data_IF_141724434961
#
_entry.id   IF_141724434961
#
_cell.length_a   1.000
_cell.length_b   1.000
_cell.length_c   1.000
_cell.angle_alpha   90.00
_cell.angle_beta   90.00
_cell.angle_gamma   90.00
#
_symmetry.space_group_name_H-M   'P 1'
#
loop_
_entity.id
_entity.type
_entity.pdbx_description
1 polymer ?
#
# COMPACT_ATOMS: atom_id res chain seq x y z
N UNK A 1 -11.36 -18.58 9.43
CA UNK A 1 -10.30 -17.39 9.81
C UNK A 1 -9.66 -17.76 11.01
N UNK A 2 -10.32 -18.70 11.74
CA UNK A 2 -9.44 -19.01 13.28
C UNK A 2 -8.28 -19.58 13.56
N UNK A 3 -8.26 -20.88 12.13
CA UNK A 3 -6.81 -21.45 12.40
C UNK A 3 -5.61 -20.71 12.54
N UNK A 4 -5.55 -19.71 11.54
CA UNK A 4 -4.05 -18.71 11.43
C UNK A 4 -4.45 -17.48 12.94
N UNK A 5 -5.27 -17.37 13.03
CA UNK A 5 -5.27 -16.74 14.56
C UNK A 5 -4.59 -17.80 15.53
N UNK A 6 -4.78 -18.68 15.68
CA UNK A 6 -4.43 -20.06 16.31
C UNK A 6 -3.05 -20.40 16.48
N UNK A 7 -2.31 -20.15 15.11
CA UNK A 7 -1.12 -20.65 15.18
C UNK A 7 -0.25 -19.38 14.99
N UNK A 8 -0.67 -17.93 14.85
CA UNK A 8 0.55 -17.10 14.34
C UNK A 8 -0.84 -15.77 15.04
N UNK A 9 -1.12 -15.59 16.62
CA UNK A 9 -2.00 -14.49 17.11
C UNK A 9 -1.57 -13.18 16.60
N UNK A 10 -0.49 -13.06 16.26
CA UNK A 10 0.54 -11.34 16.15
C UNK A 10 0.19 -11.49 14.44
N UNK A 11 -0.19 -12.25 13.42
CA UNK A 11 0.09 -11.41 12.43
C UNK A 11 -1.27 -11.03 11.87
N UNK A 12 -1.42 -10.33 11.38
CA UNK A 12 -2.23 -9.20 10.51
C UNK A 12 -2.52 -9.90 9.71
N UNK A 13 -3.98 -9.85 9.62
CA UNK A 13 -4.93 -10.53 8.61
C UNK A 13 -5.42 -9.46 7.92
N UNK A 14 -5.08 -9.22 6.45
CA UNK A 14 -6.12 -8.90 5.28
C UNK A 14 -6.69 -9.35 4.33
N UNK A 15 -7.93 -8.84 4.06
CA UNK A 15 -8.88 -9.46 3.67
C UNK A 15 -8.62 -8.67 2.00
N UNK A 16 -8.07 -9.22 0.76
CA UNK A 16 -8.07 -8.61 -0.73
C UNK A 16 -9.42 -7.83 -0.79
N UNK A 17 -9.19 -6.64 -1.09
CA UNK A 17 -10.28 -5.94 -1.61
C UNK A 17 -10.88 -6.01 -3.01
N UNK A 18 -10.42 -7.08 -3.62
CA UNK A 18 -11.03 -7.55 -5.04
C UNK A 18 -12.15 -8.59 -5.09
N UNK A 19 -11.31 -9.19 -3.86
CA UNK A 19 -12.09 -10.42 -3.12
C UNK A 19 -14.23 -9.42 -2.45
N UNK A 20 -13.59 -8.84 -1.61
CA UNK A 20 -14.40 -7.86 -1.23
C UNK A 20 -15.57 -7.55 -2.58
N UNK A 21 -15.07 -6.77 -3.82
CA UNK A 21 -15.67 -6.54 -4.56
C UNK A 21 -16.44 -7.43 -5.26
N UNK A 22 -15.56 -8.64 -5.49
CA UNK A 22 -16.19 -9.85 -6.53
C UNK A 22 -17.51 -10.36 -5.37
N UNK A 23 -17.81 -10.07 -3.85
CA UNK A 23 -18.83 -10.68 -3.01
C UNK A 23 -19.44 -9.40 -3.08
N UNK A 24 -19.68 -8.53 -2.39
CA UNK A 24 -20.29 -7.39 -2.78
C UNK A 24 -20.91 -6.70 -3.80
N UNK A 25 -20.64 -6.94 -5.04
CA UNK A 25 -20.97 -6.76 -6.53
C UNK A 25 -22.21 -7.62 -6.83
N UNK A 26 -22.19 -8.97 -5.89
CA UNK A 26 -23.50 -10.07 -6.22
C UNK A 26 -24.51 -8.85 -5.77
N UNK A 27 -24.46 -8.18 -4.73
CA UNK A 27 -25.73 -7.58 -4.46
C UNK A 27 -25.83 -6.20 -4.91
N UNK A 28 -24.39 -5.37 -5.09
CA UNK A 28 -24.51 -3.98 -5.28
C UNK A 28 -24.01 -3.64 -6.95
N UNK A 29 -24.46 -3.65 -8.07
CA UNK A 29 -24.16 -3.85 -9.36
C UNK A 29 -23.64 -2.62 -10.16
N UNK A 30 -23.76 -0.97 -9.86
CA UNK A 30 -23.16 0.19 -10.07
C UNK A 30 -21.85 0.50 -9.91
N UNK A 31 -21.30 0.82 -11.29
CA UNK A 31 -19.69 0.79 -11.47
C UNK A 31 -19.28 2.10 -10.71
N UNK A 32 -20.44 3.26 -10.42
CA UNK A 32 -19.65 4.16 -9.57
C UNK A 32 -19.98 4.06 -7.84
N UNK A 33 -20.36 3.19 -7.77
CA UNK A 33 -20.65 2.03 -6.29
C UNK A 33 -19.03 1.54 -6.09
N UNK A 34 -18.93 0.77 -7.31
CA UNK A 34 -17.45 0.04 -7.48
C UNK A 34 -16.51 1.07 -7.36
N UNK A 35 -16.49 2.06 -7.85
CA UNK A 35 -15.26 2.97 -8.13
C UNK A 35 -15.26 3.56 -6.57
N UNK A 36 -16.16 4.09 -5.71
CA UNK A 36 -15.97 4.39 -4.77
C UNK A 36 -15.73 3.67 -3.48
N UNK A 37 -16.32 2.18 -3.24
CA UNK A 37 -15.30 1.34 -2.43
C UNK A 37 -14.04 0.66 -3.00
N UNK A 38 -13.78 1.18 -3.63
CA UNK A 38 -12.11 0.66 -4.56
C UNK A 38 -11.33 2.27 -3.73
N UNK A 39 -12.14 3.43 -3.67
CA UNK A 39 -11.59 4.92 -2.96
C UNK A 39 -11.22 4.36 -1.79
N UNK A 40 -12.71 3.99 -1.17
CA UNK A 40 -12.30 3.46 0.43
C UNK A 40 -11.34 2.88 1.01
N UNK A 41 -11.27 1.77 -0.24
CA UNK A 41 -10.10 0.82 0.47
C UNK A 41 -8.99 1.40 0.23
N UNK A 42 -8.62 2.13 -0.36
CA UNK A 42 -7.72 3.17 -0.95
C UNK A 42 -7.06 4.34 -0.01
N UNK A 43 -8.13 4.54 1.11
CA UNK A 43 -8.33 5.40 1.87
C UNK A 43 -6.83 5.32 2.44
N UNK A 44 -6.14 6.41 2.68
CA UNK A 44 -4.77 6.57 3.46
C UNK A 44 -5.01 6.71 5.17
N UNK A 45 -6.34 7.29 5.40
CA UNK A 45 -6.34 8.02 6.81
C UNK A 45 -7.95 8.36 6.88
N UNK A 46 -8.53 7.97 8.31
CA UNK A 46 -9.93 7.87 8.74
C UNK A 46 -10.55 9.18 8.03
N UNK A 47 -10.48 9.79 7.86
CA UNK A 47 -11.03 11.14 7.29
C UNK A 47 -11.19 10.81 5.49
N UNK A 48 -10.01 10.56 4.57
CA UNK A 48 -10.18 10.52 3.43
C UNK A 48 -11.35 8.99 3.21
N UNK A 49 -10.92 8.04 4.46
CA UNK A 49 -12.12 7.16 4.18
C UNK A 49 -13.41 7.44 4.57
N UNK A 50 -13.78 8.09 5.52
CA UNK A 50 -15.26 9.12 5.58
C UNK A 50 -15.66 9.62 4.81
N UNK A 51 -14.87 10.39 3.91
CA UNK A 51 -15.46 10.95 3.17
C UNK A 51 -15.69 10.22 1.55
N UNK A 52 -15.07 9.23 1.37
CA UNK A 52 -15.55 8.57 0.51
C UNK A 52 -16.36 7.54 1.03
N UNK A 53 -16.39 7.49 2.09
CA UNK A 53 -18.05 6.36 2.66
C UNK A 53 -19.45 7.46 2.60
N UNK A 54 -19.14 8.77 2.70
CA UNK A 54 -20.46 9.74 2.77
C UNK A 54 -20.68 9.49 1.20
N UNK A 55 -19.58 9.89 0.34
CA UNK A 55 -20.10 10.07 -1.22
C UNK A 55 -21.06 8.89 -1.28
N UNK A 56 -20.15 7.56 -1.08
CA UNK A 56 -21.18 6.78 -1.17
C UNK A 56 -22.58 6.52 -0.32
N UNK A 57 -22.33 6.58 0.88
CA UNK A 57 -24.19 6.87 1.42
C UNK A 57 -25.10 8.08 0.42
N UNK A 58 -24.57 8.95 0.42
CA UNK A 58 -25.00 9.41 -0.90
C UNK A 58 -25.69 9.18 -2.10
N UNK A 59 -25.31 8.27 -2.71
CA UNK A 59 -25.35 7.45 -3.82
C UNK A 59 -26.85 6.47 -3.30
N UNK A 60 -26.30 5.50 -2.10
CA UNK A 60 -27.57 4.55 -1.55
C UNK A 60 -26.49 4.36 0.30
N UNK A 61 -27.85 4.67 0.78
CA UNK A 61 -27.03 4.46 2.48
C UNK A 61 -26.76 3.38 2.82
N UNK A 62 -27.99 1.96 2.27
CA UNK A 62 -27.94 0.56 2.32
C UNK A 62 -26.55 0.02 1.58
N UNK A 63 -26.22 0.55 1.03
CA UNK A 63 -25.00 -0.15 0.50
C UNK A 63 -23.84 0.44 1.05
N UNK A 64 -23.55 1.50 1.57
CA UNK A 64 -22.44 2.55 2.45
C UNK A 64 -22.40 1.71 3.77
N UNK A 65 -23.95 1.46 4.65
CA UNK A 65 -23.81 0.28 5.43
C UNK A 65 -23.95 -1.11 5.36
N UNK A 66 -23.76 -1.55 4.21
CA UNK A 66 -23.52 -2.88 3.95
C UNK A 66 -21.25 -2.86 3.67
N UNK A 67 -21.23 -2.30 3.39
CA UNK A 67 -19.78 -2.47 3.11
C UNK A 67 -18.93 -1.95 4.43
N UNK A 68 -19.48 -1.29 5.17
CA UNK A 68 -18.93 -0.89 6.71
C UNK A 68 -19.02 -2.44 7.54
N UNK A 69 -20.12 -3.26 7.28
CA UNK A 69 -20.40 -4.52 8.16
C UNK A 69 -18.99 -5.22 7.56
N UNK A 70 -18.67 -5.01 6.84
CA UNK A 70 -17.04 -5.73 6.63
C UNK A 70 -16.12 -4.96 7.17
N UNK A 71 -15.41 -5.92 8.71
CA UNK A 71 -14.28 -5.18 9.34
C UNK A 71 -13.00 -4.04 8.67
N UNK A 72 -12.83 -2.94 8.36
CA UNK A 72 -12.43 -2.10 7.91
C UNK A 72 -10.84 -2.33 8.00
N UNK A 73 -10.67 -2.67 9.14
CA UNK A 73 -9.03 -2.75 9.81
C UNK A 73 -8.79 -3.89 8.72
N UNK A 74 -9.24 -4.78 8.47
CA UNK A 74 -8.49 -6.45 7.36
C UNK A 74 -8.63 -5.38 5.83
N UNK A 75 -9.12 -4.22 5.26
CA UNK A 75 -9.38 -4.22 3.67
C UNK A 75 -9.03 -2.78 3.48
N UNK A 76 -9.36 -1.90 4.74
CA UNK A 76 -8.80 -0.38 4.17
C UNK A 76 -7.73 -0.34 4.61
N UNK A 77 -6.59 0.57 3.67
CA UNK A 77 -5.51 0.56 3.70
C UNK A 77 -5.09 1.52 5.16
N UNK A 78 -6.22 2.62 5.55
CA UNK A 78 -6.58 3.59 6.44
C UNK A 78 -6.21 3.02 7.92
N UNK A 79 -6.54 1.46 7.77
CA UNK A 79 -6.58 0.79 9.19
C UNK A 79 -5.51 0.02 9.40
N UNK A 80 -4.58 -0.04 8.45
CA UNK A 80 -3.66 -1.23 7.70
C UNK A 80 -2.12 -0.63 9.21
N UNK A 81 -1.74 -1.88 9.81
CA UNK A 81 -0.58 -1.58 10.37
C UNK A 81 0.54 -1.03 9.76
N UNK A 82 1.31 -0.12 10.26
CA UNK A 82 3.12 0.35 9.52
C UNK A 82 4.29 -0.11 9.53
N UNK A 83 4.05 -1.23 10.47
CA UNK A 83 5.33 -1.99 10.40
C UNK A 83 6.14 -3.17 9.32
N UNK A 84 4.93 -3.66 8.17
CA UNK A 84 5.23 -4.13 6.78
C UNK A 84 5.06 -2.75 5.83
N UNK A 85 5.73 -2.40 5.31
CA UNK A 85 5.96 -1.01 4.21
C UNK A 85 5.12 -1.51 2.94
N UNK A 86 3.50 -2.14 3.28
CA UNK A 86 2.77 -2.55 2.07
C UNK A 86 1.59 -1.52 1.83
N UNK A 87 1.45 -0.96 1.39
CA UNK A 87 0.09 -0.17 1.32
C UNK A 87 -1.04 -0.62 0.32
N UNK A 88 -0.62 -2.11 -0.60
CA UNK A 88 -1.54 -2.78 -1.40
C UNK A 88 -2.53 -3.18 -0.50
N UNK A 89 -3.40 -3.47 -1.30
CA UNK A 89 -4.99 -3.69 -0.55
C UNK A 89 -5.33 -4.93 -1.40
N UNK A 90 -5.02 -4.95 -1.97
CA UNK A 90 -5.26 -5.93 -3.48
C UNK A 90 -4.16 -7.42 -3.44
N UNK A 91 -5.10 -8.57 -3.88
CA UNK A 91 -3.88 -9.60 -3.55
C UNK A 91 -2.99 -10.59 -4.83
N UNK A 92 -2.92 -9.57 -6.02
CA UNK A 92 -2.99 -9.51 -7.06
C UNK A 92 -1.41 -10.30 -6.76
N UNK A 93 -0.18 -10.63 -5.92
CA UNK A 93 0.63 -11.66 -5.67
C UNK A 93 0.44 -13.01 -5.64
N UNK A 94 -0.76 -12.79 -4.50
CA UNK A 94 -1.42 -14.19 -4.25
C UNK A 94 -2.26 -15.12 -5.25
N UNK A 95 -2.58 -13.98 -6.26
CA UNK A 95 -3.12 -14.64 -7.31
C UNK A 95 -2.21 -15.45 -8.40
N UNK A 96 -1.30 -14.22 -8.56
CA UNK A 96 -0.52 -14.50 -9.91
C UNK A 96 0.90 -15.82 -8.85
N UNK A 97 1.08 -15.82 -7.80
CA UNK A 97 1.38 -16.83 -7.10
C UNK A 97 0.61 -18.58 -7.40
N UNK A 98 -0.76 -18.67 -6.77
CA UNK A 98 -1.71 -19.45 -6.85
C UNK A 98 -2.21 -20.50 -8.39
N UNK A 99 -2.03 -18.94 -9.32
CA UNK A 99 -1.78 -19.35 -10.83
C UNK A 99 -0.32 -20.19 -11.25
N UNK A 100 0.74 -20.19 -10.92
CA UNK A 100 2.27 -20.10 -11.17
C UNK A 100 2.38 -21.48 -10.78
N UNK A 101 1.74 -22.11 -9.39
CA UNK A 101 1.80 -22.80 -8.60
C UNK A 101 1.06 -24.23 -9.01
N UNK A 102 -0.13 -23.95 -9.78
CA UNK A 102 -1.43 -24.55 -9.98
C UNK A 102 -1.48 -26.09 -10.79
N UNK A 103 -0.61 -25.96 -11.78
CA UNK A 103 0.17 -27.60 -12.29
C UNK A 103 0.73 -28.21 -11.21
N UNK A 104 1.12 -27.80 -9.85
CA UNK A 104 2.52 -28.41 -9.52
C UNK A 104 0.73 -28.74 -8.27
N UNK A 105 -0.28 -28.52 -7.75
CA UNK A 105 -1.07 -29.00 -7.25
C UNK A 105 -1.81 -30.56 -7.34
N UNK A 106 -1.39 -30.50 -9.01
CA UNK A 106 -2.21 -32.37 -9.21
C UNK A 106 -1.33 -33.30 -8.94
N UNK A 107 0.09 -33.11 -8.32
CA UNK A 107 0.76 -34.39 -8.04
C UNK A 107 1.39 -34.61 -6.55
N UNK A 108 1.60 -35.77 -6.72
CA UNK A 108 1.95 -36.34 -4.74
C UNK A 108 2.64 -35.04 -4.04
N UNK A 109 2.12 -34.62 -2.63
CA UNK A 109 2.75 -34.07 -1.97
C UNK A 109 4.28 -33.64 -2.13
N UNK A 110 4.81 -34.36 -1.54
CA UNK A 110 6.43 -34.39 -1.98
C UNK A 110 7.00 -33.99 -3.07
N UNK A 111 6.49 -34.16 -4.21
CA UNK A 111 7.07 -34.04 -5.74
C UNK A 111 6.59 -32.55 -5.66
N UNK A 112 5.24 -32.45 -5.64
CA UNK A 112 4.41 -30.94 -5.54
C UNK A 112 5.56 -29.57 -4.66
N UNK A 113 5.95 -30.02 -3.33
CA UNK A 113 6.78 -29.30 -2.49
C UNK A 113 8.50 -29.13 -3.40
N UNK A 114 8.82 -30.34 -3.83
CA UNK A 114 10.02 -30.38 -4.12
C UNK A 114 10.03 -29.32 -5.54
N UNK A 115 8.78 -29.51 -6.84
CA UNK A 115 8.72 -28.38 -7.58
C UNK A 115 9.00 -26.91 -7.05
N UNK A 116 8.00 -26.68 -6.04
CA UNK A 116 7.66 -25.75 -5.59
C UNK A 116 9.41 -25.01 -5.13
N UNK A 117 10.09 -25.40 -4.49
CA UNK A 117 11.32 -25.23 -4.08
C UNK A 117 12.57 -25.20 -5.17
N UNK A 118 12.45 -25.90 -6.52
CA UNK A 118 13.12 -25.51 -7.68
C UNK A 118 12.45 -24.44 -7.85
N UNK A 119 11.15 -24.27 -8.39
CA UNK A 119 10.83 -22.64 -8.94
C UNK A 119 11.19 -21.45 -8.32
N UNK A 120 10.58 -21.44 -6.86
CA UNK A 120 11.36 -20.34 -5.52
C UNK A 120 12.68 -19.92 -5.90
N UNK A 121 13.56 -21.63 -6.31
CA UNK A 121 15.07 -21.17 -6.27
C UNK A 121 15.30 -20.54 -7.70
N UNK A 122 14.94 -20.52 -8.28
CA UNK A 122 15.48 -19.90 -9.53
C UNK A 122 14.50 -18.97 -9.85
N UNK A 123 13.98 -18.33 -9.29
CA UNK A 123 13.17 -17.25 -9.17
C UNK A 123 13.97 -16.05 -8.39
N UNK A 124 14.49 -16.57 -7.32
CA UNK A 124 15.26 -15.88 -6.46
C UNK A 124 16.59 -15.73 -6.97
N UNK A 125 17.74 -16.37 -7.61
CA UNK A 125 18.62 -16.42 -8.77
C UNK A 125 17.91 -15.41 -9.75
N UNK A 126 17.10 -15.63 -10.41
CA UNK A 126 17.00 -14.45 -11.50
C UNK A 126 16.48 -13.04 -11.12
N UNK A 127 15.87 -13.33 -9.88
CA UNK A 127 15.57 -11.59 -9.46
C UNK A 127 17.08 -10.86 -8.89
N UNK A 128 17.66 -11.86 -8.10
CA UNK A 128 19.63 -11.52 -7.66
C UNK A 128 20.04 -10.72 -9.02
N UNK A 129 20.11 -11.82 -10.23
CA UNK A 129 20.74 -11.45 -11.47
C UNK A 129 20.08 -9.90 -12.21
N UNK A 130 18.84 -9.76 -12.07
CA UNK A 130 18.33 -8.65 -12.20
C UNK A 130 18.72 -7.30 -11.45
N UNK A 131 18.82 -7.55 -9.80
CA UNK A 131 19.05 -7.00 -8.92
C UNK A 131 20.79 -6.21 -9.43
N UNK A 132 21.26 -7.25 -9.25
CA UNK A 132 22.94 -6.83 -9.49
C UNK A 132 23.01 -6.18 -10.53
N UNK A 133 22.59 -6.66 -11.94
CA UNK A 133 22.12 -5.69 -13.64
C UNK A 133 22.18 -4.07 -12.91
N UNK A 134 21.28 -3.82 -12.33
CA UNK A 134 20.97 -2.73 -11.94
C UNK A 134 21.60 -1.68 -11.73
N UNK A 135 22.11 -0.52 -12.59
CA UNK A 135 23.16 0.31 -12.55
C UNK A 135 22.95 1.74 -10.78
N UNK A 136 21.36 1.26 -10.77
CA UNK A 136 21.25 2.45 -9.73
C UNK A 136 20.46 1.65 -8.40
N UNK A 137 20.81 2.09 -6.92
CA UNK A 137 20.29 1.64 -6.05
C UNK A 137 19.06 1.52 -5.77
N UNK A 138 18.06 1.81 -6.51
CA UNK A 138 16.52 1.63 -6.69
C UNK A 138 16.12 1.38 -8.18
N UNK A 139 15.05 0.16 -8.09
CA UNK A 139 14.24 -0.06 -9.19
C UNK A 139 13.66 1.15 -10.30
N UNK A 140 13.43 0.61 -11.42
CA UNK A 140 13.08 1.27 -11.71
C UNK A 140 11.57 1.86 -11.98
N UNK A 141 10.83 0.57 -11.88
CA UNK A 141 9.44 0.86 -11.11
C UNK A 141 9.41 2.13 -10.15
N UNK A 142 9.89 1.75 -8.99
CA UNK A 142 10.19 2.42 -7.63
C UNK A 142 10.45 4.04 -8.21
N UNK A 143 11.44 3.95 -9.31
CA UNK A 143 12.29 5.51 -9.45
C UNK A 143 10.74 6.39 -10.31
N UNK A 144 10.18 5.60 -11.11
CA UNK A 144 8.88 6.28 -11.64
C UNK A 144 7.76 6.80 -10.35
N UNK A 145 7.49 5.67 -9.84
CA UNK A 145 6.85 6.30 -8.68
C UNK A 145 7.28 7.84 -7.92
N UNK A 146 8.54 7.32 -7.41
CA UNK A 146 9.11 8.77 -6.65
C UNK A 146 8.96 9.66 -7.30
N UNK A 147 9.31 9.69 -8.75
CA UNK A 147 9.16 11.15 -9.76
C UNK A 147 8.23 11.32 -10.12
N UNK A 148 6.55 10.69 -9.79
CA UNK A 148 5.40 11.23 -9.56
C UNK A 148 5.14 11.56 -8.41
N UNK A 149 5.51 10.94 -7.36
CA UNK A 149 5.33 12.22 -6.19
C UNK A 149 6.06 13.24 -6.19
N UNK A 150 7.26 13.50 -6.52
CA UNK A 150 8.34 14.38 -6.77
C UNK A 150 7.45 15.91 -7.72
N UNK A 151 6.69 15.25 -8.65
CA UNK A 151 6.50 16.23 -9.55
C UNK A 151 4.81 16.68 -8.76
N UNK A 152 4.22 16.00 -8.10
CA UNK A 152 2.96 16.35 -7.12
C UNK A 152 3.67 17.94 -5.75
N UNK A 153 4.83 16.83 -5.51
CA UNK A 153 5.42 17.74 -3.97
C UNK A 153 6.13 19.15 -4.79
N UNK A 154 6.15 19.11 -6.37
CA UNK A 154 6.35 20.29 -6.71
C UNK A 154 4.90 21.50 -6.84
N UNK A 155 3.87 21.11 -7.11
CA UNK A 155 2.28 21.72 -6.73
C UNK A 155 2.18 21.76 -5.09
N UNK A 156 2.67 21.03 -3.86
CA UNK A 156 2.44 21.94 -2.77
C UNK A 156 3.23 23.04 -2.50
N UNK A 157 2.32 23.57 -1.27
CA UNK A 157 2.97 24.87 -0.78
C UNK A 157 3.57 23.77 0.77
N UNK A 158 4.64 24.84 1.69
CA UNK A 158 5.21 24.34 2.82
C UNK A 158 4.78 25.29 3.78
N UNK A 159 4.34 25.20 5.12
CA UNK A 159 4.27 26.14 6.13
C UNK A 159 4.79 26.02 7.28
N UNK A 160 6.30 26.22 7.72
CA UNK A 160 7.00 25.92 8.85
C UNK A 160 6.74 26.18 10.06
N UNK A 161 6.32 25.30 10.91
CA UNK A 161 5.95 26.01 12.38
C UNK A 161 7.18 26.63 13.09
N UNK A 162 8.44 26.28 12.71
CA UNK A 162 9.83 27.00 13.51
C UNK A 162 10.25 25.67 14.33
N UNK A 163 9.89 24.17 14.32
CA UNK A 163 10.57 23.28 15.13
C UNK A 163 10.49 21.99 13.79
N UNK A 164 9.99 21.28 14.06
CA UNK A 164 10.04 19.35 13.26
C UNK A 164 8.71 19.81 12.47
N UNK A 165 7.73 20.78 12.58
CA UNK A 165 6.45 20.78 12.26
C UNK A 165 6.06 21.44 11.03
N UNK A 166 5.33 20.77 10.02
CA UNK A 166 4.44 21.26 9.10
C UNK A 166 3.29 21.68 8.39
N UNK A 167 2.33 22.51 8.04
CA UNK A 167 1.62 22.20 7.34
C UNK A 167 1.80 22.57 5.56
N UNK A 168 1.45 21.13 5.29
CA UNK A 168 1.64 21.34 3.56
C UNK A 168 0.53 20.96 2.97
N UNK A 169 0.11 22.28 1.95
CA UNK A 169 -1.17 21.97 1.34
C UNK A 169 -0.68 21.41 -0.28
N UNK A 170 -1.59 21.12 -0.46
CA UNK A 170 -2.14 20.00 -1.84
C UNK A 170 -3.19 20.37 -2.55
N UNK A 171 -3.07 21.79 -2.95
CA UNK A 171 -4.68 22.10 -3.34
C UNK A 171 -5.27 22.81 -2.61
N UNK A 172 -6.73 22.31 -2.36
CA UNK A 172 -7.35 22.44 -1.10
C UNK A 172 -7.31 21.49 0.17
N UNK A 173 -6.54 20.68 0.18
CA UNK A 173 -6.19 19.57 1.21
C UNK A 173 -5.23 20.10 1.88
N UNK A 174 -4.91 19.73 3.21
CA UNK A 174 -3.92 20.56 3.85
C UNK A 174 -3.48 19.19 5.10
N UNK A 175 -2.18 18.68 4.88
CA UNK A 175 -1.62 17.91 6.07
C UNK A 175 -0.23 18.04 6.63
N UNK A 176 -0.66 17.76 7.92
CA UNK A 176 0.11 18.45 8.94
C UNK A 176 1.57 16.93 8.90
N UNK A 177 2.80 17.48 8.63
CA UNK A 177 4.22 16.62 8.15
C UNK A 177 4.75 17.16 9.29
N UNK A 178 5.27 15.75 10.39
CA UNK A 178 6.11 15.85 11.32
C UNK A 178 7.16 15.30 10.70
N UNK A 179 8.85 16.07 10.75
CA UNK A 179 9.74 15.34 10.13
C UNK A 179 10.79 14.60 11.52
N UNK A 180 10.71 14.71 12.76
CA UNK A 180 11.57 14.23 13.55
C UNK A 180 11.00 12.89 13.21
N UNK A 181 9.85 12.59 13.63
CA UNK A 181 8.83 11.16 13.79
C UNK A 181 9.33 10.78 12.49
N UNK A 182 9.64 11.52 11.07
CA UNK A 182 9.04 11.29 9.90
C UNK A 182 7.47 10.18 9.64
N UNK A 183 6.70 11.55 9.54
CA UNK A 183 5.14 11.38 9.86
C UNK A 183 4.54 11.98 8.92
N UNK A 184 3.29 11.81 8.57
CA UNK A 184 2.33 12.47 7.55
C UNK A 184 0.83 12.34 8.26
N UNK A 185 0.07 13.14 8.33
CA UNK A 185 -1.49 12.91 8.76
C UNK A 185 -1.95 12.15 7.33
N UNK A 186 -1.24 12.34 5.79
CA UNK A 186 -1.70 11.60 4.72
C UNK A 186 -1.20 10.34 4.92
N UNK A 187 -0.52 9.63 6.36
CA UNK A 187 0.17 8.65 6.04
C UNK A 187 0.62 7.38 5.19
N UNK A 188 0.68 7.88 4.07
CA UNK A 188 0.99 7.12 3.04
C UNK A 188 3.08 6.67 2.86
N UNK A 189 4.06 7.62 3.66
CA UNK A 189 4.75 7.33 4.21
C UNK A 189 5.15 6.14 5.30
N UNK A 190 4.19 6.10 6.08
CA UNK A 190 4.27 5.47 7.18
C UNK A 190 3.47 3.72 6.63
N UNK A 191 3.22 3.79 5.55
CA UNK A 191 2.53 2.51 5.26
C UNK A 191 3.26 2.04 3.79
N UNK A 192 4.02 2.61 3.05
CA UNK A 192 4.71 2.65 2.10
C UNK A 192 6.28 2.42 1.97
N UNK A 193 6.33 3.12 3.25
CA UNK A 193 8.31 3.62 3.64
C UNK A 193 8.51 4.59 3.01
N UNK A 194 8.25 4.73 1.54
CA UNK A 194 7.99 5.81 0.45
C UNK A 194 7.83 7.46 0.85
N UNK A 195 8.38 8.48 1.02
CA UNK A 195 8.26 9.90 1.18
C UNK A 195 6.76 10.41 0.10
N UNK A 196 5.94 10.73 1.10
CA UNK A 196 4.96 11.20 0.39
C UNK A 196 5.17 12.53 -0.33
N UNK A 197 4.11 13.10 -1.08
CA UNK A 197 4.39 14.70 -1.92
C UNK A 197 4.66 15.50 -0.61
N UNK A 198 4.11 15.54 0.44
CA UNK A 198 4.14 16.25 1.46
C UNK A 198 5.69 16.19 2.39
N UNK A 199 5.78 15.12 2.53
CA UNK A 199 7.43 14.81 3.11
C UNK A 199 8.39 15.30 1.93
N UNK A 200 8.34 15.00 0.98
CA UNK A 200 9.23 15.14 -0.52
C UNK A 200 9.10 17.00 -0.08
N UNK A 201 8.08 17.62 -0.37
CA UNK A 201 8.24 19.07 0.07
C UNK A 201 8.31 19.42 1.37
N UNK A 202 8.17 18.83 2.65
CA UNK A 202 9.17 19.89 3.56
C UNK A 202 10.11 19.22 3.71
N UNK A 203 10.69 18.55 3.09
CA UNK A 203 12.34 18.20 3.47
C UNK A 203 12.86 19.16 2.19
N UNK A 204 12.56 19.08 1.31
CA UNK A 204 13.07 20.32 0.10
C UNK A 204 12.92 21.65 0.87
N UNK A 205 11.99 21.95 1.52
CA UNK A 205 11.94 22.80 2.14
C UNK A 205 12.71 22.88 3.15
N UNK A 206 13.31 22.47 3.90
CA UNK A 206 14.62 22.33 4.92
C UNK A 206 15.58 21.99 4.27
N UNK A 207 16.41 21.74 3.13
CA UNK A 207 17.04 21.39 2.78
C UNK A 207 17.94 19.88 2.42
N UNK A 208 17.17 19.12 2.96
CA UNK A 208 17.38 18.07 3.28
C UNK A 208 17.05 16.97 1.47
N UNK A 209 18.02 16.14 1.49
CA UNK A 209 17.66 15.44 0.27
C UNK A 209 16.28 14.51 0.51
N UNK A 210 15.34 14.23 0.10
CA UNK A 210 14.44 13.63 0.42
C UNK A 210 14.84 12.16 0.26
N UNK A 211 15.69 11.36 -0.80
CA UNK A 211 15.75 9.93 -1.08
C UNK A 211 16.53 9.57 0.06
N UNK A 212 17.00 10.28 0.68
CA UNK A 212 17.74 9.59 2.17
C UNK A 212 16.74 8.97 3.25
N UNK A 213 15.59 9.97 2.98
CA UNK A 213 14.27 9.01 4.04
C UNK A 213 13.68 7.79 3.41
N UNK A 214 14.26 7.55 2.26
CA UNK A 214 13.36 5.93 2.04
C UNK A 214 13.89 5.20 2.75
N UNK A 215 12.51 4.33 2.71
CA UNK A 215 13.13 2.91 3.66
C UNK A 215 14.29 1.83 3.26
N UNK A 216 14.87 1.51 3.69
CA UNK A 216 15.64 0.77 3.75
C UNK A 216 15.67 -0.68 2.70
N UNK A 217 13.90 -1.21 2.54
CA UNK A 217 13.60 -2.04 2.06
C UNK A 217 13.42 -1.84 0.34
N UNK A 218 13.54 -0.86 -0.23
CA UNK A 218 13.15 -0.46 -1.26
C UNK A 218 15.15 -0.09 -1.88
N UNK A 219 16.27 -0.47 -1.20
CA UNK A 219 17.35 -0.63 -1.68
C UNK A 219 18.08 -1.58 -2.34
N UNK A 220 19.01 -1.14 -3.13
CA UNK A 220 19.53 -2.71 -3.91
C UNK A 220 19.89 -3.52 -3.07
N UNK A 221 20.82 -3.26 -2.17
CA UNK A 221 21.40 -3.79 -0.99
C UNK A 221 20.87 -4.84 0.01
N UNK A 222 19.29 -4.54 -0.17
CA UNK A 222 18.19 -5.69 0.36
C UNK A 222 18.12 -6.95 -0.03
N UNK A 223 18.66 -7.18 -1.17
CA UNK A 223 18.32 -7.83 -2.30
C UNK A 223 19.36 -8.46 -2.76
N UNK A 224 20.57 -8.42 -2.34
CA UNK A 224 21.47 -9.00 -2.67
C UNK A 224 22.21 -9.55 -0.95
#
# INVERSE_FOLDING_TARGET
MDSVRNVLPKAHHRSCAKHIESNWCKKWTSGEMKKLMWWCAWSTNDEEFKDQLNKLGKLDECVANDLVRISQVAWCRAYFDTQCKNPIVDSNFTESFNSWVLEEKGIPIIKMLEKIRVKVMEILANHEDKVRSCKSNYSSEFMKLYNNYRAIAHCCEAHFNGYYGYEVAEGDDKHIMNLEHNKCAYRMWDLSGIPCPHAIKAYLHKNIKPKTQIHWYYYKETYL
#
